data_IF_473189823957
#
_entry.id   IF_473189823957
#
_cell.length_a   1.000
_cell.length_b   1.000
_cell.length_c   1.000
_cell.angle_alpha   90.00
_cell.angle_beta   90.00
_cell.angle_gamma   90.00
#
_symmetry.space_group_name_H-M   'P 1'
#
loop_
_entity.id
_entity.type
_entity.pdbx_description
1 polymer ?
#
# COMPACT_ATOMS: atom_id res chain seq x y z
N UNK A 1 12.94 12.07 -12.20
CA UNK A 1 12.49 10.79 -13.06
C UNK A 1 11.38 9.67 -11.78
N UNK A 2 10.72 9.13 -13.04
CA UNK A 2 9.95 8.07 -12.10
C UNK A 2 10.61 7.33 -11.23
N UNK A 3 10.69 6.51 -9.80
CA UNK A 3 11.45 5.28 -9.67
C UNK A 3 10.76 4.08 -9.64
N UNK A 4 11.21 3.38 -9.97
CA UNK A 4 10.64 2.00 -10.23
C UNK A 4 11.16 0.85 -8.88
N UNK A 5 10.19 0.44 -8.26
CA UNK A 5 10.19 -0.64 -7.39
C UNK A 5 9.33 -1.71 -7.82
N UNK A 6 10.17 -2.99 -8.29
CA UNK A 6 9.25 -4.09 -8.22
C UNK A 6 9.13 -4.78 -6.69
N UNK A 7 10.20 -5.18 -6.01
CA UNK A 7 10.42 -5.66 -4.70
C UNK A 7 11.11 -4.46 -3.55
N UNK A 8 10.25 -4.59 -2.19
CA UNK A 8 11.18 -3.54 -1.11
C UNK A 8 12.05 -4.69 -0.58
N UNK A 9 13.36 -4.28 -0.33
CA UNK A 9 14.29 -4.65 0.46
C UNK A 9 15.02 -3.63 1.60
N UNK A 10 14.58 -4.06 3.26
CA UNK A 10 14.19 -3.34 4.05
C UNK A 10 14.79 -4.13 5.43
N UNK A 11 16.28 -4.49 5.28
CA UNK A 11 17.15 -5.31 6.61
C UNK A 11 16.81 -4.99 7.76
N UNK A 12 16.64 -6.22 8.45
CA UNK A 12 16.21 -5.92 9.98
C UNK A 12 14.51 -5.52 10.50
N UNK A 13 13.95 -5.27 9.10
CA UNK A 13 12.31 -5.53 9.52
C UNK A 13 11.90 -6.77 8.91
N UNK A 14 10.82 -7.25 9.94
CA UNK A 14 10.00 -8.89 9.90
C UNK A 14 9.44 -8.53 8.41
N UNK A 15 9.22 -8.83 7.43
CA UNK A 15 8.20 -9.20 6.30
C UNK A 15 7.05 -9.97 6.49
N UNK A 16 6.45 -9.27 6.77
CA UNK A 16 5.08 -9.94 7.05
C UNK A 16 4.05 -10.92 5.72
N UNK A 17 4.27 -9.88 4.71
CA UNK A 17 3.53 -11.14 3.56
C UNK A 17 3.75 -9.50 2.19
N UNK A 18 4.63 -10.31 1.26
CA UNK A 18 4.28 -9.82 -0.12
C UNK A 18 2.69 -10.33 -0.73
N UNK A 19 2.41 -9.00 -1.12
CA UNK A 19 0.91 -9.49 -1.79
C UNK A 19 1.50 -9.20 -3.69
N UNK A 20 0.70 -9.20 -3.95
CA UNK A 20 0.54 -8.73 -5.51
C UNK A 20 1.31 -7.47 -6.06
N UNK A 21 0.83 -6.46 -5.15
CA UNK A 21 1.13 -5.47 -5.13
C UNK A 21 1.89 -4.33 -4.21
N UNK A 22 1.81 -4.76 -2.58
CA UNK A 22 2.21 -4.95 -1.84
C UNK A 22 2.79 -4.99 -0.73
N UNK A 23 4.21 -4.84 -0.42
CA UNK A 23 5.01 -5.38 0.36
C UNK A 23 4.63 -4.73 1.47
N UNK A 24 4.33 -6.19 2.91
CA UNK A 24 3.76 -5.69 4.46
C UNK A 24 4.99 -6.12 5.69
N UNK A 25 5.63 -4.97 6.29
CA UNK A 25 6.23 -5.27 7.33
C UNK A 25 5.93 -4.99 8.41
N UNK A 26 6.35 -5.69 9.64
CA UNK A 26 5.62 -5.61 11.04
C UNK A 26 7.07 -4.54 11.51
N UNK A 27 6.70 -4.03 12.43
CA UNK A 27 7.34 -2.71 12.85
C UNK A 27 7.14 -2.62 14.30
N UNK A 28 6.06 -3.46 14.99
CA UNK A 28 5.95 -3.81 16.07
C UNK A 28 4.32 -4.56 16.00
N UNK A 29 3.94 -4.77 17.24
CA UNK A 29 2.78 -5.39 17.63
C UNK A 29 1.71 -4.86 16.75
N UNK A 30 1.89 -3.92 17.26
CA UNK A 30 0.70 -2.59 16.93
C UNK A 30 0.87 -1.72 15.36
N UNK A 31 1.66 -1.88 14.99
CA UNK A 31 2.08 -1.28 13.63
C UNK A 31 2.70 -2.34 12.53
N UNK A 32 2.24 -1.34 11.32
CA UNK A 32 2.65 -2.28 9.96
C UNK A 32 3.21 -0.92 9.30
N UNK A 33 4.51 -1.41 8.30
CA UNK A 33 4.50 -0.26 7.10
C UNK A 33 4.35 -1.27 6.04
N UNK A 34 3.68 -0.56 4.96
CA UNK A 34 3.20 -0.99 3.89
C UNK A 34 3.64 0.08 2.74
N UNK A 35 4.64 -1.02 1.98
CA UNK A 35 5.42 -0.59 1.05
C UNK A 35 4.37 -0.48 -0.44
N UNK A 36 3.63 0.20 -1.24
CA UNK A 36 3.24 -0.54 -2.78
C UNK A 36 4.47 -0.20 -3.46
N UNK A 37 4.55 -1.19 -4.27
CA UNK A 37 5.23 -1.45 -5.85
C UNK A 37 4.65 -1.30 -7.06
N UNK A 38 5.87 -0.88 -7.95
CA UNK A 38 5.16 -0.77 -9.32
C UNK A 38 5.04 -2.08 -9.84
N UNK A 39 4.52 -3.11 -9.28
CA UNK A 39 4.29 -4.50 -9.66
C UNK A 39 2.97 -4.30 -10.02
N UNK A 40 2.06 -4.27 -11.46
CA UNK A 40 1.26 -4.60 -11.83
C UNK A 40 0.02 -6.15 -11.86
N UNK A 41 -1.08 -6.35 -11.63
CA UNK A 41 -1.78 -7.77 -11.80
C UNK A 41 -2.97 -7.72 -12.49
N UNK A 42 -2.98 -8.36 -13.55
CA UNK A 42 -4.51 -8.64 -14.22
C UNK A 42 -4.74 -10.25 -14.13
N UNK A 43 -5.94 -10.52 -13.80
CA UNK A 43 -6.52 -11.70 -13.94
C UNK A 43 -5.65 -12.87 -13.04
N UNK A 44 -5.54 -12.63 -11.99
CA UNK A 44 -4.91 -13.04 -10.69
C UNK A 44 -3.88 -13.24 -11.13
N UNK A 45 -2.80 -12.77 -11.84
CA UNK A 45 -1.54 -12.99 -12.28
C UNK A 45 -0.82 -11.62 -12.19
N UNK A 46 0.68 -11.88 -11.69
CA UNK A 46 1.60 -10.34 -11.63
C UNK A 46 2.26 -10.19 -12.55
N UNK A 47 2.17 -9.44 -13.35
CA UNK A 47 2.85 -8.90 -14.49
C UNK A 47 4.45 -9.13 -14.89
N UNK A 48 4.92 -9.15 -15.52
CA UNK A 48 6.77 -8.98 -15.55
C UNK A 48 6.96 -7.47 -15.60
N UNK A 49 6.32 -6.62 -16.44
CA UNK A 49 6.65 -5.13 -16.96
C UNK A 49 6.33 -4.21 -15.58
N UNK A 50 6.98 -3.58 -14.52
CA UNK A 50 6.14 -2.72 -13.88
C UNK A 50 5.66 -1.41 -14.64
N UNK A 51 4.78 -0.80 -13.61
CA UNK A 51 4.17 0.73 -14.14
C UNK A 51 5.18 1.85 -13.16
N UNK A 52 6.02 2.73 -13.62
CA UNK A 52 7.25 3.03 -13.02
C UNK A 52 6.25 4.52 -12.18
N UNK A 53 6.50 4.45 -10.80
CA UNK A 53 5.66 5.60 -10.19
C UNK A 53 4.44 5.43 -9.68
N UNK A 54 3.97 3.69 -10.13
CA UNK A 54 2.42 3.21 -9.78
C UNK A 54 2.40 3.56 -8.20
N UNK A 55 2.74 2.70 -7.68
CA UNK A 55 3.33 2.98 -5.87
C UNK A 55 3.10 3.92 -5.32
N UNK A 56 4.02 4.81 -6.04
CA UNK A 56 3.79 5.92 -5.41
C UNK A 56 2.34 6.83 -5.31
N UNK A 57 2.11 7.08 -7.11
CA UNK A 57 1.35 7.79 -7.44
C UNK A 57 -0.33 6.89 -6.11
N UNK A 58 -0.56 5.59 -6.31
CA UNK A 58 -1.61 4.88 -5.71
C UNK A 58 -1.77 5.41 -4.42
N UNK A 59 -0.69 5.65 -3.63
CA UNK A 59 0.10 5.39 -2.04
C UNK A 59 -0.70 7.07 -2.09
N UNK A 60 0.06 7.62 -2.65
CA UNK A 60 -0.76 9.46 -2.55
C UNK A 60 -2.65 9.37 -2.16
N UNK A 61 -2.64 8.69 -3.90
CA UNK A 61 -4.09 8.58 -3.96
C UNK A 61 -4.94 8.29 -2.92
N UNK A 62 -4.28 7.42 -1.86
CA UNK A 62 -5.24 6.65 -1.00
C UNK A 62 -4.65 7.90 0.32
N UNK A 63 -3.62 7.92 0.58
CA UNK A 63 -3.90 9.33 1.57
C UNK A 63 -4.78 10.38 0.99
N UNK A 64 -5.55 11.20 -0.13
CA UNK A 64 -5.75 12.08 -0.71
C UNK A 64 -7.43 11.70 -0.20
N UNK A 65 -7.71 10.67 0.00
CA UNK A 65 -8.75 9.67 -0.04
C UNK A 65 -9.55 9.95 1.21
N UNK A 66 -8.40 8.97 2.08
CA UNK A 66 -8.13 9.21 4.01
C UNK A 66 -8.52 10.52 4.36
N UNK A 67 -7.71 10.99 4.31
CA UNK A 67 -7.84 12.66 5.05
C UNK A 67 -9.16 13.32 4.55
N UNK A 68 -9.62 13.49 3.01
CA UNK A 68 -10.90 13.30 2.59
C UNK A 68 -12.32 13.21 3.16
N UNK A 69 -12.11 11.90 3.85
CA UNK A 69 -12.99 11.10 4.08
C UNK A 69 -12.92 10.89 5.58
N UNK A 70 -11.91 11.11 6.69
CA UNK A 70 -11.61 11.11 8.08
C UNK A 70 -12.92 11.56 8.94
N UNK A 71 -13.73 12.97 8.30
CA UNK A 71 -15.01 12.90 9.27
C UNK A 71 -15.76 11.96 8.89
N UNK A 72 -15.94 11.09 8.08
CA UNK A 72 -16.84 10.00 8.15
C UNK A 72 -16.41 8.97 9.13
N UNK A 73 -15.31 8.22 8.87
CA UNK A 73 -14.57 7.03 9.35
C UNK A 73 -13.13 7.08 10.01
N UNK A 74 -13.07 6.64 11.09
CA UNK A 74 -11.61 6.82 11.02
C UNK A 74 -10.74 5.66 10.71
N UNK A 75 -9.79 5.62 10.27
CA UNK A 75 -8.47 5.11 9.11
C UNK A 75 -7.37 4.47 9.87
N UNK A 76 -6.81 3.51 9.19
CA UNK A 76 -5.77 3.11 9.99
C UNK A 76 -4.42 3.28 9.97
N UNK A 77 -4.34 5.25 9.40
CA UNK A 77 -2.98 5.87 9.31
C UNK A 77 -2.67 6.24 10.71
N UNK A 78 -0.99 6.06 10.97
CA UNK A 78 -0.48 6.40 12.78
C UNK A 78 -0.29 8.19 12.32
N UNK A 79 -0.06 8.81 11.39
CA UNK A 79 0.83 9.77 11.37
C UNK A 79 1.88 9.98 11.61
N UNK A 80 2.54 8.91 11.78
CA UNK A 80 4.30 8.39 11.66
C UNK A 80 4.80 8.31 10.09
N UNK A 81 6.20 9.40 10.44
CA UNK A 81 6.46 9.45 9.22
C UNK A 81 7.61 8.69 8.64
N UNK A 82 7.62 7.85 7.73
CA UNK A 82 8.57 6.92 6.80
C UNK A 82 10.08 6.86 7.10
N UNK A 83 10.28 7.94 7.03
CA UNK A 83 11.67 8.20 7.88
C UNK A 83 12.01 7.72 9.07
N UNK A 84 11.26 7.54 9.97
CA UNK A 84 11.77 7.07 11.21
C UNK A 84 11.71 5.65 11.22
N UNK A 85 11.81 4.81 10.15
CA UNK A 85 10.97 3.06 10.31
C UNK A 85 12.28 2.67 9.20
N UNK A 86 12.79 3.69 8.65
CA UNK A 86 13.57 3.43 8.02
C UNK A 86 14.79 2.12 8.14
N UNK A 87 15.59 1.55 7.74
CA UNK A 87 17.10 1.34 8.12
C UNK A 87 17.82 1.59 7.47
N UNK A 88 19.07 1.77 8.38
CA UNK A 88 20.09 2.44 8.22
C UNK A 88 20.93 2.55 6.32
N UNK A 89 20.68 3.02 5.72
CA UNK A 89 21.63 2.89 4.40
C UNK A 89 20.75 3.02 3.12
N UNK A 90 19.29 2.84 3.69
CA UNK A 90 18.13 2.43 2.60
C UNK A 90 18.08 3.58 1.70
N UNK A 91 17.80 3.95 0.65
CA UNK A 91 17.21 5.20 0.03
C UNK A 91 16.14 5.60 0.61
N UNK A 92 15.93 6.83 1.19
CA UNK A 92 14.77 7.13 1.59
C UNK A 92 13.54 7.67 0.41
N UNK A 93 14.13 8.00 -0.28
CA UNK A 93 13.58 8.68 -1.60
C UNK A 93 12.66 7.20 -2.36
N UNK A 94 12.98 7.00 -2.30
CA UNK A 94 12.31 5.68 -2.63
C UNK A 94 11.20 5.42 -1.97
N UNK A 95 10.99 5.30 -1.30
CA UNK A 95 10.49 4.79 -0.14
C UNK A 95 9.04 5.62 0.10
N UNK A 96 9.27 7.25 0.45
CA UNK A 96 8.69 8.54 1.56
C UNK A 96 7.27 8.38 0.25
N UNK A 97 7.34 8.61 -0.56
CA UNK A 97 6.13 8.66 -1.54
C UNK A 97 5.54 7.67 -1.88
N UNK A 98 5.49 6.38 -1.82
CA UNK A 98 5.11 4.81 -1.66
C UNK A 98 4.88 4.39 -0.59
N UNK A 99 4.98 4.63 0.74
CA UNK A 99 4.95 4.16 2.30
C UNK A 99 4.08 4.57 2.97
N UNK A 100 3.32 3.92 4.06
CA UNK A 100 2.67 4.51 5.16
C UNK A 100 2.80 3.73 6.33
N UNK A 101 2.80 4.03 7.22
CA UNK A 101 2.92 2.99 8.38
C UNK A 101 1.56 3.59 9.01
N UNK A 102 0.97 2.21 9.53
CA UNK A 102 -0.26 2.04 9.54
C UNK A 102 -0.84 1.04 10.99
N UNK A 103 -2.04 1.00 11.36
CA UNK A 103 -2.18 0.39 12.45
C UNK A 103 -2.42 -1.28 12.14
N UNK A 104 -1.90 -1.88 12.86
CA UNK A 104 -2.50 -3.28 12.76
C UNK A 104 -3.61 -3.54 13.09
N UNK A 105 -4.43 -3.95 12.20
CA UNK A 105 -6.02 -4.05 12.75
C UNK A 105 -6.50 -5.68 12.05
N UNK A 106 -7.06 -6.09 12.78
CA UNK A 106 -8.14 -7.50 12.45
C UNK A 106 -9.10 -7.22 11.47
N UNK A 107 -8.78 -7.58 9.88
CA UNK A 107 -9.86 -7.16 9.00
C UNK A 107 -11.16 -7.69 8.93
N UNK A 108 -12.48 -7.56 8.89
CA UNK A 108 -13.54 -7.97 8.83
C UNK A 108 -13.71 -8.94 7.58
N UNK A 109 -14.37 -10.15 7.69
CA UNK A 109 -13.86 -11.21 6.49
C UNK A 109 -15.39 -10.75 5.46
N UNK A 110 -15.25 -9.94 4.96
CA UNK A 110 -15.82 -9.42 3.99
C UNK A 110 -15.16 -8.51 2.86
N UNK A 111 -15.88 -8.06 1.25
CA UNK A 111 -15.95 -6.91 0.75
C UNK A 111 -16.70 -5.88 0.83
N UNK A 112 -16.63 -5.21 1.13
CA UNK A 112 -17.29 -3.72 1.08
C UNK A 112 -17.26 -3.15 -0.39
N UNK A 113 -18.50 -3.17 -1.04
CA UNK A 113 -18.18 -3.16 -2.45
C UNK A 113 -19.39 -2.18 -2.93
N UNK A 114 -19.09 -0.83 -3.53
CA UNK A 114 -20.33 0.02 -3.37
C UNK A 114 -20.90 0.36 -5.15
N UNK A 115 -21.41 0.68 -5.43
CA UNK A 115 -21.37 0.65 -7.17
C UNK A 115 -23.06 2.07 -7.48
N UNK A 116 -22.07 2.60 -8.13
CA UNK A 116 -22.83 3.80 -8.84
C UNK A 116 -23.48 3.79 -9.92
N UNK A 117 -22.43 2.14 -10.62
CA UNK A 117 -23.16 2.23 -12.29
C UNK A 117 -22.63 0.61 -11.98
N UNK A 118 -23.73 -0.17 -13.29
CA UNK A 118 -23.61 -1.27 -13.58
C UNK A 118 -22.77 -2.22 -14.51
N UNK A 119 -22.24 -2.55 -14.24
CA UNK A 119 -20.71 -2.55 -14.90
C UNK A 119 -19.74 -4.17 -13.99
N UNK A 120 -19.09 -4.97 -15.09
CA UNK A 120 -18.26 -6.01 -14.45
C UNK A 120 -19.03 -7.24 -13.92
N UNK A 121 -19.18 -8.08 -13.11
CA UNK A 121 -19.39 -9.06 -12.29
C UNK A 121 -21.16 -8.28 -12.03
N UNK A 122 -21.40 -7.35 -11.64
CA UNK A 122 -22.50 -6.84 -11.09
C UNK A 122 -23.49 -6.59 -12.66
N UNK A 123 -23.49 -6.76 -13.93
CA UNK A 123 -24.15 -6.70 -14.87
C UNK A 123 -24.01 -7.94 -15.55
N UNK A 124 -23.47 -9.12 -14.86
CA UNK A 124 -23.70 -10.30 -15.93
C UNK A 124 -24.36 -10.94 -14.97
N UNK A 125 -24.19 -11.36 -13.56
CA UNK A 125 -24.83 -11.64 -12.69
C UNK A 125 -26.34 -11.12 -12.25
#
# INVERSE_FOLDING_TARGET
MPTTLLQSDLPGLNLIHRGKVRDVYALSDDELLIVASDRLSAFDVVLPDPIPGKGEILTQMSNFWFARTAHVVPNHLTGRTVAEVLPAGVDHALYARRSVISKRLKPVPFEAIARGFLIGSGWKD
#
